data_IF_220295427910
#
_entry.id   IF_220295427910
#
_cell.length_a   1.000
_cell.length_b   1.000
_cell.length_c   1.000
_cell.angle_alpha   90.00
_cell.angle_beta   90.00
_cell.angle_gamma   90.00
#
_symmetry.space_group_name_H-M   'P 1'
#
loop_
_entity.id
_entity.type
_entity.pdbx_description
1 polymer ?
#
# COMPACT_ATOMS: atom_id res chain seq x y z
N UNK A 1 -14.98 29.29 72.55
CA UNK A 1 -13.82 29.95 70.96
C UNK A 1 -13.20 29.02 70.79
N UNK A 2 -13.00 28.78 69.98
CA UNK A 2 -11.90 28.28 68.89
C UNK A 2 -11.06 28.68 67.92
N UNK A 3 -10.19 29.27 68.38
CA UNK A 3 -9.15 30.33 67.33
C UNK A 3 -8.33 29.26 66.48
N UNK A 4 -8.62 29.34 64.88
CA UNK A 4 -7.88 28.51 63.55
C UNK A 4 -6.61 29.26 63.88
N UNK A 5 -5.58 28.99 64.31
CA UNK A 5 -4.18 29.25 63.32
C UNK A 5 -4.07 29.84 61.96
N UNK A 6 -3.47 31.03 61.30
CA UNK A 6 -3.41 30.77 60.02
C UNK A 6 -2.27 29.94 59.49
N UNK A 7 -2.90 29.22 58.28
CA UNK A 7 -1.21 28.77 57.37
C UNK A 7 -0.82 29.94 56.76
N UNK A 8 0.34 29.79 57.36
CA UNK A 8 1.53 31.01 56.61
C UNK A 8 1.66 30.36 55.38
N UNK A 9 1.65 31.16 53.96
CA UNK A 9 2.40 31.01 52.75
C UNK A 9 3.89 30.26 53.12
N UNK A 10 4.36 29.73 51.90
CA UNK A 10 5.82 29.00 51.83
C UNK A 10 6.45 30.02 51.74
N UNK A 11 7.61 30.03 51.96
CA UNK A 11 8.29 31.21 51.25
C UNK A 11 8.94 31.27 50.02
N UNK A 12 9.00 32.45 49.62
CA UNK A 12 9.20 32.92 47.94
C UNK A 12 10.82 31.76 47.66
N UNK A 13 11.20 31.43 48.81
CA UNK A 13 12.72 30.55 47.96
C UNK A 13 11.97 29.20 47.92
N UNK A 14 11.46 28.39 48.67
CA UNK A 14 10.77 26.76 48.88
C UNK A 14 9.40 26.89 47.64
N UNK A 15 9.34 27.88 46.91
CA UNK A 15 8.19 27.89 45.39
C UNK A 15 9.12 27.98 44.62
N UNK A 16 10.16 28.85 44.36
CA UNK A 16 11.77 28.73 43.62
C UNK A 16 12.00 27.37 43.21
N UNK A 17 13.00 26.84 44.70
CA UNK A 17 13.40 25.36 44.27
C UNK A 17 12.41 24.22 43.95
N UNK A 18 11.18 24.46 44.35
CA UNK A 18 9.94 23.54 43.46
C UNK A 18 9.70 23.92 42.31
N UNK A 19 9.72 24.47 41.96
CA UNK A 19 9.31 24.98 40.15
C UNK A 19 10.57 24.91 39.65
N UNK A 20 12.09 24.35 40.21
CA UNK A 20 13.21 24.32 39.20
C UNK A 20 13.37 22.69 39.35
N UNK A 21 12.67 22.11 40.69
CA UNK A 21 13.42 20.18 40.23
C UNK A 21 11.99 20.23 39.30
N UNK A 22 10.66 20.46 39.62
CA UNK A 22 9.96 20.83 38.87
C UNK A 22 10.19 20.40 36.86
N UNK A 23 11.23 21.48 36.86
CA UNK A 23 11.48 21.84 35.48
C UNK A 23 12.78 20.77 35.14
N UNK A 24 13.41 20.55 35.94
CA UNK A 24 14.32 19.43 35.90
C UNK A 24 14.05 17.96 35.87
N UNK A 25 12.61 17.59 36.78
CA UNK A 25 12.07 16.42 36.21
C UNK A 25 11.39 16.34 35.42
N UNK A 26 10.67 17.16 34.88
CA UNK A 26 10.00 17.24 33.54
C UNK A 26 10.61 17.04 32.50
N UNK A 27 11.76 18.11 32.05
CA UNK A 27 13.01 18.20 30.89
C UNK A 27 13.09 16.69 30.72
N UNK A 28 13.88 15.33 32.10
CA UNK A 28 14.25 14.70 32.21
C UNK A 28 13.46 13.60 31.90
N UNK A 29 12.15 13.45 32.23
CA UNK A 29 11.01 12.49 31.81
C UNK A 29 10.47 12.53 30.42
N UNK A 30 10.78 13.72 29.54
CA UNK A 30 10.97 14.00 27.95
C UNK A 30 12.02 13.68 27.63
N UNK A 31 13.27 13.85 27.82
CA UNK A 31 14.00 13.22 27.47
C UNK A 31 14.56 11.66 27.70
N UNK A 32 14.13 11.52 28.75
CA UNK A 32 14.18 9.65 28.88
C UNK A 32 13.22 9.13 28.02
N UNK A 33 11.99 9.90 27.68
CA UNK A 33 11.06 9.44 26.85
C UNK A 33 11.29 9.26 25.21
N UNK A 34 12.62 10.19 24.95
CA UNK A 34 13.04 10.51 23.31
C UNK A 34 14.10 9.07 23.17
N UNK A 35 14.91 9.44 24.70
CA UNK A 35 15.91 8.53 24.03
C UNK A 35 16.04 6.64 24.87
N UNK A 36 14.63 6.65 25.86
CA UNK A 36 14.36 5.04 25.90
C UNK A 36 13.12 4.78 25.21
N UNK A 37 13.25 4.73 23.42
CA UNK A 37 12.73 3.70 22.81
C UNK A 37 14.14 2.74 22.55
N UNK A 38 14.17 1.65 23.47
CA UNK A 38 14.93 0.63 23.39
C UNK A 38 14.25 0.27 22.71
N UNK A 39 14.80 -0.72 21.69
CA UNK A 39 14.69 -2.48 21.63
C UNK A 39 13.52 -3.28 21.82
N UNK A 40 11.85 -2.67 21.29
CA UNK A 40 11.32 -3.85 20.98
C UNK A 40 10.86 -4.14 19.47
N UNK A 41 11.72 -4.96 18.85
CA UNK A 41 11.18 -4.50 17.20
C UNK A 41 9.94 -4.66 16.44
N UNK A 42 9.72 -3.45 16.55
CA UNK A 42 8.14 -2.93 15.66
C UNK A 42 8.72 -2.26 14.75
N UNK A 43 9.76 -2.48 13.90
CA UNK A 43 10.14 -1.92 12.78
C UNK A 43 8.83 -0.77 12.07
N UNK A 44 8.80 0.05 11.79
CA UNK A 44 8.03 0.96 11.76
C UNK A 44 7.93 0.70 10.22
N UNK A 45 6.21 1.04 9.57
CA UNK A 45 6.23 0.50 8.45
C UNK A 45 6.93 1.40 7.57
N UNK A 46 7.56 2.35 7.51
CA UNK A 46 8.56 3.13 6.83
C UNK A 46 9.57 2.53 6.51
N UNK A 47 10.30 1.66 7.83
CA UNK A 47 11.65 1.15 7.72
C UNK A 47 11.69 0.09 6.97
N UNK A 48 10.25 -0.82 6.53
CA UNK A 48 10.06 -1.91 6.15
C UNK A 48 10.38 -1.71 4.83
N UNK A 49 9.75 -0.39 4.36
CA UNK A 49 9.65 -0.52 3.01
C UNK A 49 10.92 0.45 2.09
N UNK A 50 12.40 0.58 2.64
CA UNK A 50 13.49 1.00 2.34
C UNK A 50 13.80 0.13 0.64
N UNK A 51 13.96 -0.93 0.97
CA UNK A 51 14.14 -1.97 -0.15
C UNK A 51 13.74 -1.90 -1.56
N UNK A 52 11.93 -1.48 -1.40
CA UNK A 52 10.66 -0.93 -2.25
C UNK A 52 11.34 0.18 -2.85
N UNK A 53 12.04 1.28 -2.24
CA UNK A 53 12.69 2.63 -2.63
C UNK A 53 13.55 2.70 -3.30
N UNK A 54 14.56 1.45 -3.06
CA UNK A 54 16.25 1.19 -3.79
C UNK A 54 15.30 0.58 -4.87
N UNK A 55 14.75 -0.37 -5.43
CA UNK A 55 13.96 -1.21 -5.94
C UNK A 55 13.52 -0.44 -7.31
N UNK A 56 12.20 0.50 -6.43
CA UNK A 56 11.66 1.62 -7.58
C UNK A 56 12.65 2.45 -8.33
N UNK A 57 13.72 2.73 -7.65
CA UNK A 57 14.71 3.66 -8.34
C UNK A 57 15.69 2.88 -9.91
N UNK A 58 15.87 1.45 -9.09
CA UNK A 58 16.71 0.89 -10.02
C UNK A 58 15.92 0.19 -11.31
N UNK A 59 14.40 0.19 -11.26
CA UNK A 59 13.91 -0.50 -12.32
C UNK A 59 12.80 0.71 -13.64
N UNK A 60 13.30 1.86 -12.89
CA UNK A 60 12.94 3.09 -13.19
C UNK A 60 13.13 2.89 -14.87
N UNK A 61 14.54 2.85 -15.42
CA UNK A 61 14.66 3.07 -16.98
C UNK A 61 13.71 1.46 -17.09
N UNK A 62 13.64 0.98 -16.78
CA UNK A 62 12.51 -0.41 -17.59
C UNK A 62 11.01 0.08 -17.75
N UNK A 63 10.64 1.56 -17.07
CA UNK A 63 9.00 2.07 -17.37
C UNK A 63 9.48 2.97 -18.43
N UNK A 64 9.15 1.82 -19.59
CA UNK A 64 9.80 2.77 -21.02
C UNK A 64 8.67 1.93 -21.88
N UNK A 65 8.37 2.48 -22.89
CA UNK A 65 6.85 1.73 -24.07
C UNK A 65 5.76 2.27 -23.75
N UNK A 66 5.25 0.45 -23.84
CA UNK A 66 3.97 0.62 -23.28
C UNK A 66 3.86 0.56 -21.93
N UNK A 67 4.74 0.86 -20.98
CA UNK A 67 4.66 1.09 -19.61
C UNK A 67 5.34 2.53 -18.74
N UNK A 68 5.58 3.08 -19.97
CA UNK A 68 6.12 4.47 -19.83
C UNK A 68 5.65 4.95 -18.54
N UNK A 69 4.43 4.93 -18.37
CA UNK A 69 3.56 5.73 -17.41
C UNK A 69 3.43 5.17 -16.04
N UNK A 70 4.48 4.09 -15.66
CA UNK A 70 4.44 3.78 -14.17
C UNK A 70 5.54 4.61 -13.63
N UNK A 71 5.36 4.99 -12.67
CA UNK A 71 5.60 6.27 -12.11
C UNK A 71 6.29 5.59 -10.70
N UNK A 72 7.97 5.61 -10.25
CA UNK A 72 8.40 5.08 -9.42
C UNK A 72 7.92 5.76 -8.13
N UNK A 73 7.90 4.93 -7.18
CA UNK A 73 7.51 5.94 -5.48
C UNK A 73 8.49 6.28 -5.16
N UNK A 74 8.04 7.39 -4.78
CA UNK A 74 9.67 8.47 -4.00
C UNK A 74 9.26 8.04 -2.73
N UNK A 75 8.46 7.82 -2.22
CA UNK A 75 8.24 7.56 -0.47
C UNK A 75 8.39 6.02 0.27
N UNK A 76 8.36 5.82 0.71
CA UNK A 76 8.28 4.47 1.49
C UNK A 76 6.95 4.25 2.20
N UNK A 77 6.49 3.57 1.63
CA UNK A 77 4.61 3.35 1.46
C UNK A 77 4.44 1.95 1.50
N UNK A 78 4.15 1.81 2.94
CA UNK A 78 2.86 -0.07 2.79
C UNK A 78 2.04 -0.06 2.67
N UNK A 79 0.94 -0.25 1.60
CA UNK A 79 -0.44 -0.04 1.62
C UNK A 79 -1.17 -1.36 2.33
N UNK A 80 -1.36 -0.83 3.64
CA UNK A 80 -2.42 -1.27 4.51
C UNK A 80 -3.44 -0.94 4.72
N UNK A 81 -4.39 -0.20 3.76
CA UNK A 81 -5.65 -0.04 3.74
C UNK A 81 -6.36 -0.69 2.30
N UNK A 82 -5.50 -1.52 1.24
CA UNK A 82 -5.78 -2.02 0.70
C UNK A 82 -6.54 -3.52 1.14
N UNK A 83 -8.14 -3.86 1.38
CA UNK A 83 -8.78 -5.31 1.24
C UNK A 83 -9.58 -5.13 0.18
N UNK A 84 -9.93 -6.40 -0.15
CA UNK A 84 -11.25 -6.90 -1.08
C UNK A 84 -11.54 -8.05 -1.02
N UNK A 85 -12.30 -8.86 -1.62
CA UNK A 85 -12.72 -10.21 -1.58
C UNK A 85 -12.02 -11.30 -2.57
N UNK A 86 -11.99 -12.29 -2.19
CA UNK A 86 -12.15 -13.49 -3.53
C UNK A 86 -13.19 -14.17 -3.77
N UNK A 87 -12.99 -14.81 -4.50
CA UNK A 87 -14.15 -15.58 -4.98
C UNK A 87 -15.20 -15.93 -4.74
N UNK A 88 -15.18 -16.87 -2.84
CA UNK A 88 -16.05 -17.30 -2.02
C UNK A 88 -15.91 -15.90 -1.25
N UNK A 89 -16.60 -14.63 -1.80
CA UNK A 89 -16.39 -13.50 -1.02
C UNK A 89 -15.45 -13.58 0.92
N UNK A 90 -14.42 -14.15 0.84
CA UNK A 90 -13.32 -13.27 2.02
C UNK A 90 -12.79 -12.92 1.98
N UNK A 91 -12.36 -12.25 3.17
CA UNK A 91 -11.33 -10.78 2.85
C UNK A 91 -10.20 -11.41 2.56
N UNK A 92 -9.52 -10.21 1.84
CA UNK A 92 -8.21 -10.70 1.43
C UNK A 92 -7.46 -9.39 1.88
N UNK A 93 -6.25 -9.31 2.03
CA UNK A 93 -5.07 -8.00 2.35
C UNK A 93 -4.07 -8.46 1.25
N UNK A 94 -3.40 -7.44 0.96
CA UNK A 94 -2.08 -7.82 0.55
C UNK A 94 -1.23 -9.00 1.24
N UNK A 95 -1.17 -8.37 2.75
CA UNK A 95 -0.55 -9.59 3.63
C UNK A 95 -0.95 -11.14 3.20
N UNK A 96 -1.76 -11.38 2.20
CA UNK A 96 -2.29 -12.56 1.68
C UNK A 96 -1.39 -12.97 0.45
N UNK A 97 -0.38 -11.95 0.18
CA UNK A 97 0.15 -12.56 -1.20
C UNK A 97 2.04 -11.91 -0.75
N UNK A 98 2.22 -12.21 0.39
CA UNK A 98 3.76 -11.97 1.26
C UNK A 98 4.62 -12.60 0.37
N UNK A 99 5.55 -12.67 0.32
CA UNK A 99 6.87 -13.74 -0.38
C UNK A 99 6.41 -12.90 -1.89
N UNK A 100 5.65 -12.83 -2.57
CA UNK A 100 5.67 -12.31 -4.08
C UNK A 100 5.26 -10.36 -4.47
N UNK A 101 6.06 -10.05 -5.63
CA UNK A 101 5.90 -9.02 -6.09
C UNK A 101 4.54 -9.14 -6.55
N UNK A 102 3.60 -8.13 -6.42
CA UNK A 102 2.21 -7.95 -6.73
C UNK A 102 1.76 -6.76 -8.18
N UNK A 103 1.35 -7.56 -8.86
CA UNK A 103 0.91 -6.40 -10.23
C UNK A 103 -0.77 -6.31 -9.56
N UNK A 104 -0.61 -5.28 -8.74
CA UNK A 104 -2.42 -5.14 -8.40
C UNK A 104 -2.98 -3.92 -9.40
N UNK A 105 -3.78 -4.50 -10.09
CA UNK A 105 -5.04 -3.88 -11.04
C UNK A 105 -6.44 -3.44 -10.62
N UNK A 106 -7.14 -2.27 -10.51
CA UNK A 106 -8.02 -2.03 -10.29
C UNK A 106 -8.77 -2.14 -11.58
N UNK A 107 -9.94 -2.43 -11.70
CA UNK A 107 -10.89 -2.59 -13.27
C UNK A 107 -12.58 -2.78 -12.75
N UNK A 108 -12.80 -2.49 -13.89
CA UNK A 108 -14.33 -2.57 -13.72
C UNK A 108 -15.28 -3.05 -15.31
N UNK A 109 -16.29 -3.45 -15.14
CA UNK A 109 -16.78 -3.79 -16.53
C UNK A 109 -17.70 -2.71 -17.42
N UNK A 110 -17.61 -1.65 -16.54
CA UNK A 110 -18.12 -0.40 -17.62
C UNK A 110 -17.36 0.31 -17.98
N UNK A 111 -15.40 0.07 -17.57
CA UNK A 111 -14.27 0.57 -17.84
C UNK A 111 -13.88 0.14 -19.08
N UNK A 112 -13.96 1.00 -20.24
CA UNK A 112 -13.57 0.29 -21.65
C UNK A 112 -12.06 0.22 -21.41
N UNK A 113 -11.11 1.05 -20.97
CA UNK A 113 -9.73 1.01 -21.44
C UNK A 113 -9.56 -0.30 -20.92
N UNK A 114 -10.31 -0.78 -18.82
CA UNK A 114 -9.91 -1.60 -18.27
C UNK A 114 -10.40 -2.99 -19.03
N UNK A 115 -11.45 -3.20 -19.92
CA UNK A 115 -11.77 -4.27 -20.72
C UNK A 115 -11.02 -4.90 -21.87
N UNK A 116 -10.31 -3.63 -22.23
CA UNK A 116 -9.00 -3.62 -23.38
C UNK A 116 -7.71 -4.39 -23.05
N UNK A 117 -7.55 -3.98 -21.75
CA UNK A 117 -5.97 -4.26 -20.96
C UNK A 117 -6.56 -5.78 -20.52
N UNK A 118 -7.81 -6.43 -19.55
CA UNK A 118 -7.39 -7.81 -19.22
C UNK A 118 -7.34 -8.83 -20.04
N UNK A 119 -6.99 -8.88 -21.41
CA UNK A 119 -6.66 -10.19 -21.98
C UNK A 119 -5.18 -9.85 -21.73
N UNK A 120 -4.19 -9.08 -22.21
CA UNK A 120 -2.56 -8.59 -21.80
C UNK A 120 -2.63 -8.99 -20.53
N UNK A 121 -3.45 -8.41 -19.53
CA UNK A 121 -2.73 -8.70 -18.02
C UNK A 121 -3.07 -10.51 -17.88
N UNK A 122 -3.99 -11.47 -18.00
CA UNK A 122 -4.03 -12.72 -18.23
C UNK A 122 -2.97 -13.47 -18.96
N UNK A 123 -2.10 -12.07 -20.11
CA UNK A 123 -1.36 -13.41 -20.60
C UNK A 123 -0.14 -12.79 -19.80
N UNK A 124 0.00 -11.71 -19.20
CA UNK A 124 0.88 -11.67 -18.61
C UNK A 124 1.24 -12.41 -16.74
N UNK A 125 -0.10 -12.98 -16.33
CA UNK A 125 0.11 -13.96 -15.40
C UNK A 125 0.16 -15.23 -16.07
N UNK A 126 -0.20 -15.94 -16.65
CA UNK A 126 -0.30 -17.07 -17.59
C UNK A 126 1.43 -17.19 -18.02
N UNK A 127 2.00 -16.06 -18.45
CA UNK A 127 3.64 -15.97 -18.64
C UNK A 127 4.39 -16.08 -17.66
N UNK A 128 4.58 -15.17 -16.49
CA UNK A 128 4.83 -14.65 -15.36
C UNK A 128 4.53 -15.39 -14.19
N UNK A 129 3.24 -15.71 -13.49
CA UNK A 129 2.65 -16.20 -12.63
C UNK A 129 3.40 -17.19 -12.01
N UNK A 130 3.99 -17.19 -10.81
CA UNK A 130 5.02 -18.11 -10.47
C UNK A 130 4.67 -18.08 -8.87
N UNK A 131 5.40 -18.26 -7.95
CA UNK A 131 5.63 -18.32 -6.81
C UNK A 131 6.44 -17.15 -6.66
N UNK A 132 6.91 -16.03 -6.96
CA UNK A 132 7.12 -14.94 -7.11
C UNK A 132 6.50 -14.13 -7.43
N UNK A 133 5.53 -13.93 -8.37
CA UNK A 133 4.81 -13.08 -8.89
C UNK A 133 3.53 -13.37 -9.11
N UNK A 134 2.98 -12.44 -9.02
CA UNK A 134 1.62 -12.38 -9.35
C UNK A 134 0.58 -11.20 -9.72
N UNK A 135 -0.65 -11.65 -11.00
CA UNK A 135 -0.95 -10.29 -10.84
C UNK A 135 -2.26 -10.19 -10.31
N UNK A 136 -2.79 -9.04 -9.59
CA UNK A 136 -4.25 -9.26 -9.04
C UNK A 136 -5.02 -8.38 -9.53
N UNK A 137 -5.95 -8.47 -9.97
CA UNK A 137 -6.92 -8.30 -10.58
C UNK A 137 -8.11 -7.90 -10.04
N UNK A 138 -8.47 -6.68 -9.18
CA UNK A 138 -9.45 -6.68 -8.34
C UNK A 138 -10.64 -5.65 -9.14
N UNK A 139 -11.91 -6.14 -9.50
CA UNK A 139 -13.15 -6.01 -9.73
C UNK A 139 -13.83 -4.52 -8.66
N UNK A 140 -14.09 -3.34 -8.90
CA UNK A 140 -14.85 -2.60 -8.46
C UNK A 140 -16.34 -2.54 -9.26
N UNK A 141 -16.81 -3.36 -9.33
CA UNK A 141 -18.04 -3.44 -9.88
C UNK A 141 -19.25 -3.61 -8.00
N UNK A 142 -20.15 -2.28 -8.61
CA UNK A 142 -21.13 -2.29 -7.50
C UNK A 142 -21.78 -3.59 -7.95
N UNK A 143 -22.33 -4.36 -6.59
CA UNK A 143 -23.62 -5.29 -6.58
C UNK A 143 -22.70 -6.52 -6.69
N UNK A 144 -23.85 -7.38 -7.63
CA UNK A 144 -22.96 -8.58 -7.69
C UNK A 144 -21.86 -9.38 -8.56
N UNK A 145 -21.65 -10.50 -8.75
CA UNK A 145 -20.39 -10.70 -9.27
C UNK A 145 -20.78 -11.12 -11.25
N UNK A 146 -21.81 -11.17 -11.45
CA UNK A 146 -22.87 -11.80 -12.57
C UNK A 146 -22.09 -11.16 -13.77
N UNK A 147 -21.94 -9.94 -13.66
CA UNK A 147 -21.15 -9.35 -14.48
C UNK A 147 -19.77 -9.04 -14.56
N UNK A 148 -19.01 -9.13 -13.90
CA UNK A 148 -17.55 -9.35 -13.59
C UNK A 148 -17.44 -10.73 -14.41
N UNK A 149 -18.16 -11.98 -13.73
CA UNK A 149 -17.44 -13.54 -13.76
C UNK A 149 -17.96 -13.44 -15.79
N UNK A 150 -19.25 -13.00 -16.48
CA UNK A 150 -19.95 -13.24 -17.57
C UNK A 150 -18.83 -12.79 -18.26
N UNK A 151 -17.77 -11.23 -18.18
CA UNK A 151 -16.92 -10.48 -18.65
C UNK A 151 -15.63 -11.72 -18.98
N UNK A 152 -15.21 -11.78 -18.20
CA UNK A 152 -13.83 -12.98 -17.67
C UNK A 152 -14.04 -14.08 -18.45
N UNK A 153 -15.54 -14.53 -18.64
CA UNK A 153 -15.80 -16.00 -19.68
C UNK A 153 -15.43 -15.28 -20.68
N UNK A 154 -16.32 -14.60 -21.22
CA UNK A 154 -16.62 -14.37 -22.88
C UNK A 154 -15.38 -13.68 -23.44
N UNK A 155 -14.58 -13.26 -22.31
CA UNK A 155 -12.80 -13.02 -23.31
C UNK A 155 -11.87 -13.90 -22.92
N UNK A 156 -12.37 -14.68 -22.57
CA UNK A 156 -11.13 -15.60 -22.66
C UNK A 156 -10.34 -15.24 -21.13
N UNK A 157 -10.40 -14.74 -20.16
CA UNK A 157 -9.28 -14.54 -19.20
C UNK A 157 -10.01 -15.29 -17.59
N UNK A 158 -8.72 -16.48 -18.39
CA UNK A 158 -8.39 -18.09 -17.19
C UNK A 158 -7.72 -18.11 -16.18
N UNK A 159 -6.80 -17.35 -16.63
CA UNK A 159 -5.48 -17.17 -15.17
C UNK A 159 -5.26 -16.20 -14.47
N UNK A 160 -6.45 -15.21 -14.36
CA UNK A 160 -6.90 -14.35 -13.45
C UNK A 160 -7.51 -14.87 -12.49
N UNK A 161 -7.48 -15.07 -11.20
CA UNK A 161 -8.48 -15.05 -10.21
C UNK A 161 -9.25 -13.83 -9.72
N UNK A 162 -10.69 -14.10 -9.47
CA UNK A 162 -11.48 -13.41 -9.57
C UNK A 162 -11.35 -12.76 -7.94
N UNK A 163 -11.08 -11.48 -7.92
CA UNK A 163 -11.15 -10.58 -6.65
C UNK A 163 -11.93 -9.62 -6.89
N UNK A 164 -13.01 -8.90 -5.74
CA UNK A 164 -13.58 -8.20 -5.59
C UNK A 164 -14.06 -7.19 -4.87
N UNK A 165 -14.11 -5.62 -4.83
CA UNK A 165 -14.44 -5.00 -4.02
C UNK A 165 -15.43 -4.31 -4.70
N UNK A 166 -16.37 -4.52 -3.99
CA UNK A 166 -18.20 -4.05 -4.59
C UNK A 166 -18.70 -2.49 -3.78
N UNK A 167 -17.71 -2.32 -2.46
CA UNK A 167 -18.07 -0.91 -2.06
C UNK A 167 -16.92 0.08 -2.24
N UNK A 168 -16.18 -0.56 -3.74
CA UNK A 168 -15.53 1.09 -4.18
C UNK A 168 -14.29 1.54 -3.29
N UNK A 169 -14.19 0.50 -1.94
CA UNK A 169 -13.36 1.02 -0.90
C UNK A 169 -12.03 1.17 -1.11
N UNK A 170 -11.77 -0.03 -2.02
CA UNK A 170 -9.72 0.30 -2.34
C UNK A 170 -9.49 1.75 -3.40
N UNK A 171 -10.69 1.53 -4.14
CA UNK A 171 -10.32 2.73 -5.06
C UNK A 171 -9.98 4.02 -4.34
N UNK A 172 -11.28 3.93 -3.22
CA UNK A 172 -11.61 5.59 -2.54
C UNK A 172 -10.47 5.23 -1.66
N UNK A 173 -9.93 4.51 -1.03
CA UNK A 173 -8.24 4.21 -0.27
C UNK A 173 -6.67 5.31 -1.26
N UNK A 174 -6.72 4.41 -2.46
CA UNK A 174 -5.81 4.87 -2.98
C UNK A 174 -6.11 5.79 -3.99
N UNK A 175 -7.10 6.67 -4.03
CA UNK A 175 -7.35 8.06 -4.41
C UNK A 175 -7.24 9.32 -2.88
N UNK A 176 -7.79 8.43 -1.91
CA UNK A 176 -6.98 9.36 -0.76
C UNK A 176 -5.58 9.34 -0.52
N UNK A 177 -5.00 8.36 -1.12
CA UNK A 177 -3.14 8.23 -0.73
C UNK A 177 -2.72 8.82 -2.42
N UNK A 178 -3.64 9.56 -3.67
CA UNK A 178 -2.96 10.38 -4.56
C UNK A 178 -2.67 9.15 -5.29
N UNK A 179 -2.87 7.97 -5.09
CA UNK A 179 -2.45 6.99 -6.05
C UNK A 179 -3.23 6.77 -7.51
N UNK A 180 -4.96 7.09 -6.96
CA UNK A 180 -5.68 6.41 -7.79
C UNK A 180 -6.55 7.36 -8.47
N UNK A 181 -6.60 8.44 -9.63
CA UNK A 181 -7.42 9.13 -10.24
C UNK A 181 -8.54 9.27 -11.03
N UNK A 182 -8.55 7.79 -12.07
CA UNK A 182 -9.45 6.66 -12.53
C UNK A 182 -9.10 5.73 -12.73
N UNK A 183 -10.00 4.62 -13.94
CA UNK A 183 -9.36 3.60 -14.00
C UNK A 183 -9.26 3.68 -15.43
N UNK A 184 -8.14 2.27 -15.88
CA UNK A 184 -7.83 1.35 -14.65
C UNK A 184 -6.63 2.01 -13.82
N UNK A 185 -6.50 1.60 -13.14
CA UNK A 185 -5.14 2.13 -11.93
C UNK A 185 -4.38 0.90 -11.70
N UNK A 186 -2.74 0.85 -12.10
CA UNK A 186 -1.85 -0.33 -11.67
C UNK A 186 -0.96 0.37 -10.46
N UNK A 187 -1.00 -0.90 -9.32
CA UNK A 187 0.36 -0.78 -8.58
C UNK A 187 1.69 -1.99 -9.07
N UNK A 188 2.45 -1.35 -8.92
CA UNK A 188 3.74 -2.74 -8.46
C UNK A 188 4.03 -2.36 -6.81
N UNK A 189 4.13 -3.54 -6.43
CA UNK A 189 4.20 -4.09 -5.21
C UNK A 189 5.15 -5.37 -4.63
N UNK A 190 6.29 -4.96 -3.92
CA UNK A 190 7.02 -5.63 -3.81
C UNK A 190 6.39 -7.10 -2.67
N UNK A 191 7.70 -8.00 -2.11
CA UNK A 191 7.21 -9.01 -1.55
C UNK A 191 6.25 -8.50 -0.23
N UNK A 192 7.12 -7.52 0.09
CA UNK A 192 6.09 -6.87 1.61
C UNK A 192 4.97 -6.24 1.89
N UNK A 193 4.53 -6.00 0.58
CA UNK A 193 3.46 -4.99 0.40
C UNK A 193 3.62 -3.74 0.06
N UNK A 194 5.13 -3.18 -0.49
CA UNK A 194 5.35 -1.92 -0.02
C UNK A 194 5.05 -1.38 -1.68
N UNK A 195 5.02 -0.38 -1.69
CA UNK A 195 4.70 0.21 -3.34
C UNK A 195 5.95 0.42 -3.86
N UNK A 196 6.16 0.21 -4.78
CA UNK A 196 7.42 0.29 -6.31
C UNK A 196 7.23 1.34 -6.80
N UNK A 197 6.28 0.92 -7.87
CA UNK A 197 5.46 2.01 -8.20
C UNK A 197 3.58 1.89 -9.20
N UNK A 198 3.40 3.04 -9.29
CA UNK A 198 2.40 2.72 -9.94
C UNK A 198 1.82 4.04 -11.06
N UNK A 199 0.62 3.43 -12.08
CA UNK A 199 0.05 4.20 -13.57
C UNK A 199 -1.46 4.57 -13.38
N UNK A 200 -1.80 5.51 -13.62
CA UNK A 200 -2.98 5.30 -14.41
C UNK A 200 -3.39 5.05 -15.43
N UNK A 201 -4.25 4.44 -16.08
CA UNK A 201 -4.59 4.49 -17.54
C UNK A 201 -4.09 3.26 -18.10
N UNK A 202 -4.15 2.46 -19.03
CA UNK A 202 -4.19 1.38 -19.42
C UNK A 202 -2.86 0.95 -20.36
N UNK A 203 -2.11 -0.40 -20.37
CA UNK A 203 -1.06 -0.42 -21.14
C UNK A 203 -0.68 -1.87 -21.58
N UNK A 204 -0.03 -2.35 -22.23
CA UNK A 204 -0.05 -3.66 -23.24
C UNK A 204 0.98 -4.62 -22.01
N UNK A 205 0.22 -5.30 -21.17
CA UNK A 205 0.35 -5.84 -20.12
C UNK A 205 1.52 -7.13 -20.77
N UNK A 206 0.71 -7.26 -21.88
CA UNK A 206 1.62 -8.70 -22.43
C UNK A 206 3.21 -8.32 -23.51
N UNK A 207 3.39 -7.08 -23.40
CA UNK A 207 4.33 -6.90 -24.24
C UNK A 207 5.92 -6.95 -23.84
N UNK A 208 6.61 -7.03 -24.57
CA UNK A 208 7.95 -6.88 -23.72
C UNK A 208 9.05 -5.97 -22.60
N UNK A 209 8.34 -4.73 -23.04
CA UNK A 209 8.64 -3.64 -21.91
C UNK A 209 7.80 -4.12 -20.57
N UNK A 210 6.64 -4.19 -20.44
CA UNK A 210 6.15 -4.98 -19.11
C UNK A 210 6.54 -6.25 -18.68
N UNK A 211 7.12 -7.01 -18.99
CA UNK A 211 7.70 -8.07 -18.77
C UNK A 211 8.83 -7.79 -18.11
N UNK A 212 9.97 -7.02 -19.48
CA UNK A 212 11.03 -6.92 -18.28
C UNK A 212 11.27 -5.85 -16.98
N UNK A 213 10.06 -5.20 -16.93
CA UNK A 213 9.83 -4.37 -15.76
C UNK A 213 9.68 -5.34 -14.61
N UNK A 214 8.60 -6.00 -15.12
CA UNK A 214 8.65 -7.55 -14.21
C UNK A 214 9.46 -8.02 -13.45
N UNK A 215 10.45 -8.51 -14.63
CA UNK A 215 11.63 -9.13 -14.27
C UNK A 215 12.41 -8.27 -13.67
N UNK A 216 12.78 -7.32 -14.15
CA UNK A 216 13.41 -6.55 -12.52
C UNK A 216 12.91 -6.14 -11.70
N UNK A 217 11.82 -6.11 -11.26
CA UNK A 217 11.24 -5.97 -10.10
C UNK A 217 11.39 -7.25 -9.29
N UNK A 218 11.28 -8.60 -10.04
CA UNK A 218 11.06 -10.45 -9.14
C UNK A 218 13.15 -10.47 -9.15
N UNK A 219 13.91 -9.53 -9.44
CA UNK A 219 15.09 -9.66 -9.52
C UNK A 219 15.68 -10.67 -10.92
N UNK A 220 15.12 -10.93 -11.75
CA UNK A 220 15.42 -11.55 -13.12
C UNK A 220 16.18 -10.96 -14.01
#
# INVERSE_FOLDING_TARGET
MTTRKPLGLPSLKLISIAAVAGIIAGAAAVYIKETGSGNGGGETASGQCTAAKDLAQKITPLAKGQVAAMVAANERRKLTTVAFNDADNKPVTLDSFAGKTVLLNLWATWCVPCREEMPALNALEKDMGSDKFQVVAVNIDTGDDEKPKAFLSETGVDSLKLYRDNTIGVFNSLKKEGLAFGLPVTLLLDDKGCLISAMNGPAAWDSEDAKALIKGAIGL
#
